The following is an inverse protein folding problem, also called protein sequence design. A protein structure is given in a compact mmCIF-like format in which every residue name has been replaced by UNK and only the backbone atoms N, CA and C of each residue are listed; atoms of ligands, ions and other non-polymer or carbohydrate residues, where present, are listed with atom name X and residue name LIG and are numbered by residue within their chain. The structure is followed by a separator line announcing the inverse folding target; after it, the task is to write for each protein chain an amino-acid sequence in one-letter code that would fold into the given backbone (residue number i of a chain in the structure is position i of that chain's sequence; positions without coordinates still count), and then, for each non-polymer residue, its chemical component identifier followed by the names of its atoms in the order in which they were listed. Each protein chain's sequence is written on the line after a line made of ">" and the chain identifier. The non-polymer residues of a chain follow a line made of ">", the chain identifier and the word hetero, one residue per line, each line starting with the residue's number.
data_IF_383640019323
#
_entry.id   IF_383640019323
#
_cell.length_a   1.000
_cell.length_b   1.000
_cell.length_c   1.000
_cell.angle_alpha   90.00
_cell.angle_beta   90.00
_cell.angle_gamma   90.00
#
_symmetry.space_group_name_H-M   'P 1'
#
loop_
_entity.id
_entity.type
_entity.pdbx_description
1 polymer ?
#
# COMPACT_ATOMS: atom_id res chain seq x y z
N UNK A 1 -20.04 -32.24 -19.24
CA UNK A 1 -21.06 -32.25 -19.18
C UNK A 1 -22.34 -33.15 -19.98
N UNK A 2 -22.17 -34.00 -21.20
CA UNK A 2 -22.77 -35.14 -21.71
C UNK A 2 -24.12 -35.90 -20.65
N UNK A 3 -23.26 -36.19 -19.25
CA UNK A 3 -23.64 -37.05 -18.61
C UNK A 3 -25.04 -35.99 -18.21
N UNK A 4 -24.65 -34.72 -18.05
CA UNK A 4 -26.44 -33.71 -17.58
C UNK A 4 -27.47 -33.82 -18.53
N UNK A 5 -27.29 -34.02 -19.76
CA UNK A 5 -27.82 -34.06 -20.86
C UNK A 5 -28.78 -35.41 -21.33
N UNK A 6 -27.45 -35.91 -20.64
CA UNK A 6 -28.26 -37.62 -21.06
C UNK A 6 -29.04 -38.25 -20.04
N UNK A 7 -29.63 -37.03 -18.97
CA UNK A 7 -30.18 -37.59 -17.76
C UNK A 7 -31.95 -37.57 -17.63
N UNK A 8 -31.92 -36.72 -19.23
CA UNK A 8 -33.53 -36.11 -19.56
C UNK A 8 -34.01 -36.68 -20.54
N UNK A 9 -33.47 -37.42 -21.88
CA UNK A 9 -33.93 -37.98 -22.93
C UNK A 9 -34.81 -39.46 -22.42
N UNK A 10 -35.22 -39.88 -21.23
CA UNK A 10 -36.13 -41.22 -21.08
C UNK A 10 -37.44 -41.07 -20.95
N UNK A 11 -37.80 -40.28 -21.57
CA UNK A 11 -39.60 -40.28 -21.36
C UNK A 11 -40.46 -40.33 -22.35
N UNK A 12 -39.67 -40.87 -23.41
CA UNK A 12 -40.90 -41.03 -24.50
C UNK A 12 -39.92 -42.23 -25.90
N UNK A 13 -40.34 -43.60 -25.04
CA UNK A 13 -41.11 -45.19 -25.90
C UNK A 13 -41.19 -45.62 -24.93
N UNK A 14 -42.54 -46.76 -25.08
CA UNK A 14 -43.42 -47.49 -25.22
C UNK A 14 -43.17 -48.20 -23.84
N UNK A 15 -44.50 -48.25 -23.34
CA UNK A 15 -45.28 -48.85 -22.25
C UNK A 15 -44.98 -50.58 -22.06
N UNK A 16 -43.70 -51.07 -21.30
CA UNK A 16 -43.87 -52.66 -21.36
C UNK A 16 -42.42 -52.61 -20.30
N UNK A 17 -42.32 -51.87 -18.84
CA UNK A 17 -41.00 -52.17 -17.94
C UNK A 17 -41.20 -51.54 -16.61
N UNK A 18 -42.56 -51.22 -16.25
CA UNK A 18 -42.74 -50.26 -15.28
C UNK A 18 -42.06 -50.05 -13.83
N UNK A 19 -40.80 -51.45 -13.39
CA UNK A 19 -40.58 -51.68 -11.96
C UNK A 19 -38.68 -50.93 -12.37
N UNK A 20 -38.39 -51.24 -13.32
CA UNK A 20 -37.05 -51.06 -13.59
C UNK A 20 -36.60 -49.23 -13.91
N UNK A 21 -37.30 -48.97 -15.46
CA UNK A 21 -37.43 -47.49 -15.65
C UNK A 21 -37.42 -46.41 -14.38
N UNK A 22 -38.29 -46.96 -13.53
CA UNK A 22 -38.71 -45.68 -12.46
C UNK A 22 -37.74 -45.56 -11.53
N UNK A 23 -36.57 -46.94 -11.25
CA UNK A 23 -35.78 -47.29 -10.81
C UNK A 23 -34.71 -46.30 -11.14
N UNK A 24 -34.19 -46.42 -12.23
CA UNK A 24 -33.37 -45.57 -13.64
C UNK A 24 -33.10 -43.90 -13.29
N UNK A 25 -34.82 -43.71 -13.47
CA UNK A 25 -35.09 -41.87 -13.19
C UNK A 25 -35.07 -41.36 -11.90
N UNK A 26 -35.06 -42.36 -11.24
CA UNK A 26 -34.47 -41.95 -9.77
C UNK A 26 -33.33 -41.81 -9.78
N UNK A 27 -32.28 -42.91 -9.94
CA UNK A 27 -30.88 -42.43 -9.63
C UNK A 27 -30.40 -41.63 -10.63
N UNK A 28 -30.94 -41.50 -12.15
CA UNK A 28 -30.38 -40.37 -13.06
C UNK A 28 -30.52 -38.83 -12.18
N UNK A 29 -32.25 -38.66 -11.71
CA UNK A 29 -32.24 -37.59 -10.96
C UNK A 29 -31.01 -37.25 -9.96
N UNK A 30 -31.08 -38.61 -8.62
CA UNK A 30 -29.99 -38.61 -7.38
C UNK A 30 -28.71 -37.78 -8.40
N UNK A 31 -28.14 -38.51 -9.11
CA UNK A 31 -26.93 -38.01 -9.79
C UNK A 31 -26.83 -36.78 -10.54
N UNK A 32 -27.81 -36.23 -11.39
CA UNK A 32 -28.00 -34.84 -11.48
C UNK A 32 -27.93 -34.34 -10.32
N UNK A 33 -28.59 -34.27 -9.25
CA UNK A 33 -28.45 -33.46 -7.71
C UNK A 33 -27.13 -33.54 -7.23
N UNK A 34 -26.66 -34.19 -7.95
CA UNK A 34 -25.21 -34.69 -6.25
C UNK A 34 -24.15 -33.92 -7.78
N UNK A 35 -24.36 -33.86 -8.87
CA UNK A 35 -23.46 -33.30 -10.39
C UNK A 35 -23.58 -31.82 -9.94
N UNK A 36 -24.72 -31.39 -9.69
CA UNK A 36 -25.19 -30.13 -9.43
C UNK A 36 -24.66 -29.96 -7.89
N UNK A 37 -24.66 -29.83 -6.99
CA UNK A 37 -23.95 -29.70 -5.79
C UNK A 37 -22.56 -29.69 -5.92
N UNK A 38 -22.07 -31.09 -6.69
CA UNK A 38 -20.29 -30.90 -6.45
C UNK A 38 -19.65 -29.90 -7.35
N UNK A 39 -20.41 -29.28 -8.32
CA UNK A 39 -20.14 -28.36 -9.34
C UNK A 39 -20.47 -27.04 -8.18
N UNK A 40 -21.45 -27.00 -7.69
CA UNK A 40 -21.75 -25.71 -6.83
C UNK A 40 -20.82 -25.47 -5.92
N UNK A 41 -19.96 -26.76 -5.11
CA UNK A 41 -18.99 -26.70 -4.03
C UNK A 41 -17.37 -26.16 -4.85
N UNK A 42 -17.57 -26.86 -5.88
CA UNK A 42 -15.88 -26.54 -6.38
C UNK A 42 -16.17 -25.33 -7.17
N UNK A 43 -16.96 -24.73 -7.32
CA UNK A 43 -16.95 -23.34 -8.14
C UNK A 43 -16.91 -22.24 -6.75
N UNK A 44 -17.68 -22.85 -5.57
CA UNK A 44 -17.58 -21.34 -4.39
C UNK A 44 -16.06 -21.83 -3.96
N UNK A 45 -15.40 -23.11 -3.96
CA UNK A 45 -13.70 -23.25 -3.57
C UNK A 45 -13.20 -22.32 -4.53
N UNK A 46 -13.83 -22.30 -6.10
CA UNK A 46 -12.72 -21.50 -6.52
C UNK A 46 -13.51 -20.23 -7.83
N UNK A 47 -14.19 -19.48 -7.51
CA UNK A 47 -15.33 -18.44 -8.38
C UNK A 47 -14.37 -18.33 -9.44
N UNK A 48 -13.25 -17.08 -9.54
CA UNK A 48 -12.31 -16.89 -10.76
C UNK A 48 -12.32 -17.60 -11.68
N UNK A 49 -12.06 -19.12 -11.68
CA UNK A 49 -11.00 -20.04 -12.50
C UNK A 49 -12.72 -20.51 -12.60
N UNK A 50 -13.70 -20.95 -12.28
CA UNK A 50 -14.50 -21.62 -12.62
C UNK A 50 -15.70 -21.04 -13.12
N UNK A 51 -15.96 -19.52 -12.83
CA UNK A 51 -16.62 -18.83 -13.96
C UNK A 51 -16.00 -18.26 -15.23
N UNK A 52 -14.90 -18.12 -15.42
CA UNK A 52 -13.93 -17.67 -16.67
C UNK A 52 -14.08 -19.31 -17.84
N UNK A 53 -14.27 -20.45 -16.89
CA UNK A 53 -14.15 -21.38 -18.12
C UNK A 53 -16.14 -21.63 -18.27
N UNK A 54 -16.96 -21.21 -17.45
CA UNK A 54 -17.98 -21.77 -17.16
C UNK A 54 -19.40 -20.85 -17.92
N UNK A 55 -19.02 -19.37 -17.85
CA UNK A 55 -20.07 -18.13 -18.15
C UNK A 55 -20.45 -18.69 -19.40
N UNK A 56 -19.44 -19.00 -20.57
CA UNK A 56 -20.22 -19.43 -21.92
C UNK A 56 -21.11 -20.15 -22.23
N UNK A 57 -21.45 -21.23 -20.86
CA UNK A 57 -22.85 -21.95 -20.74
C UNK A 57 -24.06 -21.59 -20.53
N UNK A 58 -24.01 -19.90 -20.13
CA UNK A 58 -25.20 -19.41 -19.90
C UNK A 58 -25.41 -19.15 -21.37
N UNK A 59 -25.32 -19.14 -22.21
CA UNK A 59 -25.33 -18.51 -23.65
C UNK A 59 -25.27 -19.83 -24.41
N UNK A 60 -25.14 -20.87 -23.85
CA UNK A 60 -25.07 -21.99 -24.77
C UNK A 60 -26.11 -22.74 -25.62
N UNK A 61 -26.50 -23.17 -27.06
CA UNK A 61 -27.39 -23.01 -28.13
C UNK A 61 -28.61 -24.28 -27.65
N UNK A 62 -27.96 -25.20 -26.44
CA UNK A 62 -29.20 -25.60 -25.70
C UNK A 62 -29.74 -25.46 -24.82
N UNK A 63 -31.44 -25.24 -24.32
CA UNK A 63 -31.82 -24.70 -23.32
C UNK A 63 -31.35 -25.20 -22.26
N UNK A 64 -31.47 -26.91 -22.26
CA UNK A 64 -30.96 -27.52 -21.06
C UNK A 64 -29.63 -27.26 -20.37
N UNK A 65 -28.47 -27.57 -21.41
CA UNK A 65 -27.74 -26.68 -20.63
C UNK A 65 -27.80 -25.48 -20.09
N UNK A 66 -28.10 -24.47 -20.41
CA UNK A 66 -28.54 -22.97 -19.87
C UNK A 66 -29.14 -23.03 -18.73
N UNK A 67 -30.33 -23.98 -18.54
CA UNK A 67 -30.92 -24.07 -17.86
C UNK A 67 -30.44 -24.91 -15.91
N UNK A 68 -29.65 -25.29 -16.46
CA UNK A 68 -28.64 -26.25 -15.42
C UNK A 68 -27.85 -25.30 -15.26
N UNK A 69 -26.89 -24.46 -15.29
CA UNK A 69 -25.73 -23.43 -15.35
C UNK A 69 -26.24 -22.53 -14.54
N UNK A 70 -27.65 -22.06 -15.10
CA UNK A 70 -27.98 -20.81 -13.98
C UNK A 70 -29.09 -21.52 -12.91
N UNK A 71 -29.35 -22.58 -12.75
CA UNK A 71 -29.75 -23.85 -11.63
C UNK A 71 -28.32 -23.76 -10.66
N UNK A 72 -27.27 -24.27 -10.62
CA UNK A 72 -25.79 -24.16 -10.57
C UNK A 72 -25.12 -22.69 -9.99
N UNK A 73 -25.45 -21.70 -11.25
CA UNK A 73 -25.19 -19.88 -10.78
C UNK A 73 -25.99 -19.78 -9.47
N UNK A 74 -28.03 -19.87 -9.52
CA UNK A 74 -28.30 -19.73 -8.58
C UNK A 74 -28.10 -20.19 -7.16
N UNK A 75 -27.98 -21.14 -6.97
CA UNK A 75 -27.13 -22.16 -5.80
C UNK A 75 -25.69 -21.78 -5.28
N UNK A 76 -25.28 -21.21 -6.18
CA UNK A 76 -23.64 -20.56 -5.73
C UNK A 76 -24.44 -19.18 -4.73
N UNK A 77 -25.05 -18.32 -5.75
CA UNK A 77 -25.80 -17.25 -4.64
C UNK A 77 -26.56 -17.09 -3.68
N UNK A 78 -26.94 -18.38 -3.22
CA UNK A 78 -27.88 -18.50 -1.96
C UNK A 78 -27.25 -19.07 -1.50
N UNK A 79 -26.12 -19.29 -1.53
CA UNK A 79 -24.93 -20.04 -0.35
C UNK A 79 -24.38 -19.12 0.06
N UNK A 80 -24.20 -17.75 -0.41
CA UNK A 80 -24.28 -16.20 0.27
C UNK A 80 -22.37 -16.65 -0.05
N UNK A 81 -22.43 -16.79 -1.57
CA UNK A 81 -20.71 -16.66 -2.18
C UNK A 81 -20.95 -14.84 -2.26
N UNK A 82 -19.95 -14.13 -2.46
CA UNK A 82 -19.92 -12.79 -2.43
C UNK A 82 -19.39 -12.85 -3.46
N UNK A 83 -19.96 -12.13 -5.25
CA UNK A 83 -19.37 -11.74 -5.85
C UNK A 83 -18.55 -10.75 -5.80
N UNK A 84 -18.80 -9.56 -5.18
CA UNK A 84 -18.31 -8.18 -4.96
C UNK A 84 -16.80 -8.58 -5.12
N UNK A 85 -16.32 -9.39 -4.42
CA UNK A 85 -14.42 -9.54 -4.37
C UNK A 85 -13.95 -10.10 -5.39
N UNK A 86 -14.47 -10.31 -6.46
CA UNK A 86 -14.23 -10.80 -7.92
C UNK A 86 -13.30 -8.92 -8.52
N UNK A 87 -14.88 -8.45 -8.48
CA UNK A 87 -14.30 -6.95 -9.27
C UNK A 87 -13.47 -6.39 -8.68
N UNK A 88 -13.07 -6.40 -7.02
CA UNK A 88 -12.11 -5.83 -6.28
C UNK A 88 -10.55 -6.63 -6.43
N UNK A 89 -10.61 -8.12 -7.14
CA UNK A 89 -9.68 -8.62 -7.71
C UNK A 89 -9.25 -8.60 -8.59
N UNK A 90 -10.03 -8.27 -9.62
CA UNK A 90 -9.98 -7.62 -11.07
C UNK A 90 -8.94 -6.36 -10.76
N UNK A 91 -9.33 -5.69 -10.10
CA UNK A 91 -9.32 -4.17 -9.56
C UNK A 91 -7.63 -4.21 -8.69
N UNK A 92 -7.47 -5.17 -8.21
CA UNK A 92 -6.26 -5.28 -6.92
C UNK A 92 -4.98 -5.84 -8.41
N UNK A 93 -5.44 -6.33 -8.79
CA UNK A 93 -4.55 -6.76 -10.02
C UNK A 93 -4.19 -6.45 -11.77
N UNK A 94 -4.75 -5.34 -11.68
CA UNK A 94 -4.50 -4.04 -12.59
C UNK A 94 -3.37 -3.22 -11.50
N UNK A 95 -4.24 -2.74 -10.19
CA UNK A 95 -3.47 -1.69 -9.30
C UNK A 95 -1.66 -2.34 -9.56
N UNK A 96 -1.66 -3.79 -9.32
CA UNK A 96 -0.57 -4.52 -9.28
C UNK A 96 0.28 -4.23 -10.21
N UNK A 97 -0.46 -4.38 -11.45
CA UNK A 97 0.49 -4.46 -12.37
C UNK A 97 1.15 -3.27 -13.09
N UNK A 98 0.27 -1.81 -12.40
CA UNK A 98 0.40 -0.79 -12.53
C UNK A 98 1.84 -0.50 -11.44
N UNK A 99 1.58 -0.94 -10.41
CA UNK A 99 2.68 -0.48 -9.49
C UNK A 99 4.16 -1.47 -10.11
N UNK A 100 3.73 -2.12 -10.17
CA UNK A 100 5.12 -3.33 -11.15
C UNK A 100 5.48 -1.93 -11.92
N UNK A 101 5.11 -1.33 -12.81
CA UNK A 101 5.50 -0.72 -14.18
C UNK A 101 6.08 0.89 -13.52
N UNK A 102 5.29 1.12 -12.37
CA UNK A 102 6.50 2.36 -11.95
C UNK A 102 7.84 2.15 -11.19
N UNK A 103 7.62 0.64 -10.58
CA UNK A 103 8.58 0.09 -10.16
C UNK A 103 10.04 -0.33 -10.90
N UNK A 104 9.09 -0.37 -12.62
CA UNK A 104 10.37 -1.16 -13.38
C UNK A 104 11.79 -0.45 -13.08
N UNK A 105 12.67 -1.29 -12.87
CA UNK A 105 14.31 -0.50 -13.22
C UNK A 105 14.53 -0.65 -14.38
N UNK A 106 15.57 -0.05 -15.32
CA UNK A 106 15.81 -0.19 -16.56
C UNK A 106 17.20 -1.30 -16.28
N UNK A 107 17.90 -1.71 -17.81
CA UNK A 107 19.34 -1.99 -17.34
C UNK A 107 20.70 -1.64 -16.27
N UNK A 108 20.23 -0.39 -16.60
CA UNK A 108 21.36 0.50 -15.58
C UNK A 108 20.89 1.21 -13.89
N UNK A 109 20.00 0.23 -13.83
CA UNK A 109 18.99 0.63 -12.47
C UNK A 109 18.38 1.96 -12.61
N UNK A 110 18.05 2.78 -13.73
CA UNK A 110 17.24 3.78 -14.05
C UNK A 110 15.66 3.58 -13.32
N UNK A 111 15.14 4.69 -13.11
CA UNK A 111 13.55 4.37 -12.54
C UNK A 111 12.82 5.53 -13.88
N UNK A 112 12.62 5.00 -14.84
CA UNK A 112 12.52 5.65 -16.31
C UNK A 112 10.87 5.96 -15.92
N UNK A 113 9.31 5.38 -15.85
CA UNK A 113 8.53 5.79 -15.60
C UNK A 113 8.27 6.74 -13.80
N UNK A 114 9.21 6.34 -13.27
CA UNK A 114 9.13 7.46 -11.11
C UNK A 114 9.56 8.97 -12.51
N UNK A 115 11.09 8.57 -12.55
CA UNK A 115 11.55 10.31 -13.45
C UNK A 115 10.86 10.61 -14.25
N UNK A 116 10.16 10.31 -15.27
CA UNK A 116 8.92 10.77 -16.14
C UNK A 116 8.04 11.60 -15.16
N UNK A 117 7.54 10.91 -13.75
CA UNK A 117 6.55 11.42 -13.57
C UNK A 117 6.98 12.46 -12.60
N UNK A 118 8.15 12.20 -12.00
CA UNK A 118 8.49 13.53 -11.40
C UNK A 118 8.83 14.75 -12.24
N UNK A 119 8.71 14.97 -13.55
CA UNK A 119 8.95 16.08 -14.97
C UNK A 119 7.84 16.22 -14.96
N UNK A 120 6.55 15.57 -15.19
CA UNK A 120 5.65 15.86 -15.63
C UNK A 120 4.69 16.37 -14.33
N UNK A 121 4.38 15.70 -13.45
CA UNK A 121 3.45 16.51 -12.49
C UNK A 121 3.51 17.76 -11.75
N UNK A 122 2.70 18.44 -11.66
CA UNK A 122 2.87 19.87 -11.27
C UNK A 122 3.31 20.11 -9.74
N UNK A 123 4.00 21.03 -9.51
CA UNK A 123 4.92 21.06 -8.19
C UNK A 123 3.43 21.13 -7.24
N UNK A 124 2.57 21.20 -7.21
CA UNK A 124 1.22 21.76 -6.35
C UNK A 124 0.82 20.12 -5.75
N UNK A 125 1.46 19.15 -6.90
CA UNK A 125 0.92 18.10 -6.16
C UNK A 125 2.56 17.11 -6.00
N UNK A 126 3.68 17.49 -5.36
CA UNK A 126 5.05 17.29 -4.96
C UNK A 126 4.76 16.05 -3.52
N UNK A 127 4.07 17.18 -2.94
CA UNK A 127 4.30 16.60 -1.29
C UNK A 127 3.44 15.58 -1.53
N UNK A 128 2.43 15.04 -2.49
CA UNK A 128 1.50 13.56 -2.29
C UNK A 128 2.66 12.73 -3.32
N UNK A 129 3.23 13.49 -4.46
CA UNK A 129 3.66 12.24 -5.27
C UNK A 129 5.04 11.29 -4.58
N UNK A 130 5.55 12.62 -3.33
CA UNK A 130 6.81 12.40 -2.65
C UNK A 130 6.40 11.18 -1.78
N UNK A 131 5.31 11.72 -0.83
CA UNK A 131 4.42 10.34 -0.13
C UNK A 131 4.16 9.03 -0.79
N UNK A 132 3.89 8.95 -1.86
CA UNK A 132 3.20 7.99 -2.80
C UNK A 132 4.31 7.23 -3.37
N UNK A 133 5.83 7.67 -4.13
CA UNK A 133 6.82 7.11 -4.58
C UNK A 133 7.21 6.50 -3.14
N UNK A 134 7.28 7.33 -2.28
CA UNK A 134 8.06 6.49 -0.70
C UNK A 134 7.81 5.08 -0.52
N UNK A 135 6.28 5.43 -0.23
CA UNK A 135 5.32 4.72 -0.13
C UNK A 135 5.02 2.93 -0.54
N UNK A 136 5.53 3.38 -2.03
CA UNK A 136 5.23 2.35 -2.79
C UNK A 136 6.30 1.64 -3.26
N UNK A 137 7.50 2.28 -3.68
CA UNK A 137 9.37 1.80 -3.26
C UNK A 137 9.22 0.70 -2.03
N UNK A 138 9.11 1.71 -1.23
CA UNK A 138 9.59 0.62 0.49
C UNK A 138 8.53 -0.42 0.71
N UNK A 139 7.58 -0.60 -0.02
CA UNK A 139 6.53 -1.51 0.31
C UNK A 139 7.29 -2.84 -0.73
N UNK A 140 8.12 -2.61 -1.48
CA UNK A 140 8.58 -3.27 -2.52
C UNK A 140 10.30 -3.41 -2.41
N UNK A 141 10.53 -2.98 -1.27
CA UNK A 141 12.25 -3.41 -0.96
C UNK A 141 12.87 -2.49 -1.44
N UNK A 142 12.56 -1.04 -2.84
CA UNK A 142 13.23 -0.47 -3.77
C UNK A 142 13.39 0.78 -3.08
N UNK A 143 13.29 1.46 -1.43
CA UNK A 143 13.30 2.29 -1.23
C UNK A 143 14.94 3.06 -1.67
N UNK A 144 15.61 2.26 -1.62
CA UNK A 144 17.07 2.65 -1.64
C UNK A 144 17.36 3.05 -3.42
N UNK A 145 16.91 2.07 -4.25
CA UNK A 145 17.30 2.28 -5.94
C UNK A 145 16.42 4.34 -5.95
N UNK A 146 15.07 4.17 -5.04
CA UNK A 146 14.52 5.46 -5.62
C UNK A 146 15.18 6.70 -4.88
N UNK A 147 15.97 6.49 -3.97
CA UNK A 147 16.42 7.77 -2.88
C UNK A 147 18.03 7.77 -4.09
N UNK A 148 18.95 7.04 -4.61
CA UNK A 148 19.53 7.37 -5.48
C UNK A 148 19.09 7.99 -6.92
N UNK A 149 18.19 7.44 -7.03
CA UNK A 149 18.05 8.32 -8.36
C UNK A 149 17.53 9.69 -8.27
N UNK A 150 16.76 9.06 -6.94
CA UNK A 150 16.16 11.09 -7.22
C UNK A 150 16.95 12.41 -6.18
N UNK A 151 18.14 11.77 -5.42
CA UNK A 151 19.43 12.59 -5.00
C UNK A 151 20.32 12.47 -5.82
N UNK A 152 20.91 11.84 -6.83
CA UNK A 152 21.63 11.78 -8.10
C UNK A 152 21.37 12.98 -8.59
N UNK A 153 20.15 12.89 -9.45
CA UNK A 153 19.84 13.90 -10.37
C UNK A 153 19.52 15.41 -9.50
N UNK A 154 19.08 15.27 -8.36
CA UNK A 154 19.35 16.61 -7.32
C UNK A 154 20.74 17.21 -7.86
N UNK A 155 21.78 16.14 -7.29
CA UNK A 155 22.77 16.52 -7.19
C UNK A 155 23.52 17.43 -8.82
N UNK A 156 23.36 16.00 -9.73
CA UNK A 156 23.91 16.65 -11.11
C UNK A 156 23.41 17.74 -11.70
N UNK A 157 21.66 18.19 -11.33
CA UNK A 157 21.09 19.34 -11.46
C UNK A 157 21.78 20.78 -10.72
N UNK A 158 22.53 20.58 -9.53
CA UNK A 158 22.76 21.54 -8.66
C UNK A 158 23.93 22.53 -8.89
N UNK A 159 24.22 23.90 -9.05
CA UNK A 159 25.20 24.34 -10.01
C UNK A 159 26.08 24.68 -8.33
N UNK A 160 25.86 24.08 -7.26
CA UNK A 160 26.98 24.24 -6.19
C UNK A 160 26.47 23.29 -5.14
N UNK A 161 27.34 22.67 -4.23
CA UNK A 161 26.67 22.28 -2.90
C UNK A 161 26.25 23.00 -1.96
N UNK A 162 26.24 24.33 -1.87
CA UNK A 162 25.10 25.52 -1.30
C UNK A 162 24.34 25.61 -1.51
N UNK A 163 23.40 24.89 -2.54
CA UNK A 163 22.10 25.25 -3.32
C UNK A 163 21.27 23.93 -2.85
N UNK A 164 22.60 22.37 -2.73
CA UNK A 164 21.58 21.07 -2.55
C UNK A 164 20.73 21.10 -1.58
N UNK A 165 19.55 20.52 -1.86
CA UNK A 165 18.29 20.41 -0.59
C UNK A 165 17.91 21.70 -0.32
N UNK A 166 18.04 22.38 -0.72
CA UNK A 166 17.68 23.73 0.48
C UNK A 166 16.70 24.57 -0.62
N UNK A 167 16.16 23.70 -1.76
CA UNK A 167 15.00 24.37 -2.43
C UNK A 167 13.53 23.66 -2.33
N UNK A 168 12.93 23.71 -2.57
CA UNK A 168 11.54 22.92 -2.85
C UNK A 168 11.60 22.30 -3.88
N UNK A 169 12.49 21.14 -3.93
CA UNK A 169 12.71 20.63 -5.18
C UNK A 169 11.69 18.68 -4.58
N UNK A 170 10.99 18.21 -6.13
CA UNK A 170 10.53 16.72 -5.27
C UNK A 170 11.80 16.08 -4.42
N UNK A 171 13.16 16.35 -4.57
CA UNK A 171 13.72 15.06 -3.90
C UNK A 171 14.03 15.61 -2.61
N UNK A 172 13.89 16.96 -2.19
CA UNK A 172 13.82 17.47 -0.64
C UNK A 172 12.73 16.92 -0.38
N UNK A 173 11.32 17.06 -1.04
CA UNK A 173 10.04 17.01 -0.44
C UNK A 173 10.45 15.21 -0.13
N UNK A 174 10.78 14.30 -0.72
CA UNK A 174 11.08 12.60 -0.88
C UNK A 174 12.03 12.28 0.12
N UNK A 175 13.27 13.38 0.59
CA UNK A 175 14.15 13.24 1.79
C UNK A 175 13.01 13.75 3.12
N UNK A 176 12.56 14.74 3.09
CA UNK A 176 11.71 15.11 4.38
C UNK A 176 10.56 14.88 4.70
N UNK A 177 9.70 13.53 3.46
CA UNK A 177 8.90 12.35 3.93
C UNK A 177 9.89 11.27 4.46
N UNK A 178 10.51 10.82 3.91
CA UNK A 178 11.47 9.95 4.81
C UNK A 178 11.86 9.76 6.18
N UNK A 179 12.27 11.36 6.15
CA UNK A 179 12.53 12.15 8.21
C UNK A 179 11.12 11.87 9.01
N UNK A 180 10.30 12.33 8.09
CA UNK A 180 9.25 12.61 8.93
C UNK A 180 8.59 10.90 9.40
N UNK A 181 8.44 9.80 8.14
CA UNK A 181 7.98 8.67 8.51
C UNK A 181 8.45 7.67 9.33
N UNK A 182 9.88 7.66 8.88
CA UNK A 182 11.25 7.32 9.78
C UNK A 182 11.36 7.70 11.01
N UNK A 183 11.46 8.91 11.46
CA UNK A 183 12.06 9.71 12.46
C UNK A 183 11.22 10.35 13.57
N UNK A 184 9.86 10.48 12.96
CA UNK A 184 8.56 10.75 14.13
C UNK A 184 9.31 10.08 15.64
N UNK A 185 8.94 8.77 16.01
CA UNK A 185 9.39 8.69 16.82
C UNK A 185 10.44 8.29 17.73
N UNK A 186 11.57 8.28 16.87
CA UNK A 186 12.87 9.09 17.37
C UNK A 186 13.13 10.31 17.52
N UNK A 187 12.73 11.21 17.05
CA UNK A 187 12.48 12.71 17.32
C UNK A 187 11.71 12.72 18.74
N UNK A 188 10.89 12.23 18.66
CA UNK A 188 9.54 12.34 19.93
C UNK A 188 10.13 11.87 21.10
N UNK A 189 11.16 10.59 20.70
CA UNK A 189 11.78 10.21 22.21
C UNK A 189 12.45 10.63 22.78
N UNK A 190 13.54 11.45 21.63
CA UNK A 190 14.91 12.24 22.20
C UNK A 190 14.17 13.52 22.57
N UNK A 191 13.43 14.42 22.00
CA UNK A 191 12.92 15.93 22.28
C UNK A 191 12.06 16.08 23.72
N UNK A 192 11.09 14.99 23.12
CA UNK A 192 10.20 15.11 24.56
C UNK A 192 10.16 15.45 25.78
N UNK A 193 11.54 14.14 26.46
CA UNK A 193 11.61 14.61 27.91
C UNK A 193 12.42 15.66 28.11
N UNK A 194 13.41 16.19 27.28
CA UNK A 194 13.70 18.12 27.40
C UNK A 194 12.53 18.95 27.26
N UNK A 195 11.82 18.56 26.73
CA UNK A 195 11.00 20.24 26.65
C UNK A 195 10.04 19.55 27.60
N UNK A 196 9.69 18.65 28.36
CA UNK A 196 9.06 18.27 29.40
C UNK A 196 10.00 19.27 30.35
N UNK A 197 10.97 18.76 30.49
CA UNK A 197 11.99 19.66 31.44
C UNK A 197 12.18 20.99 31.72
N UNK A 198 12.38 21.22 30.68
CA UNK A 198 11.75 22.90 29.85
C UNK A 198 10.67 23.48 30.40
N UNK A 199 9.64 22.68 30.09
CA UNK A 199 8.23 23.69 30.38
C UNK A 199 7.69 23.09 31.46
N UNK A 200 8.44 22.24 32.65
CA UNK A 200 7.66 21.80 33.51
C UNK A 200 8.62 22.25 35.01
N UNK A 201 9.64 21.97 34.24
CA UNK A 201 10.73 22.50 36.06
C UNK A 201 10.57 23.36 36.69
N UNK A 202 10.72 23.66 38.05
CA UNK A 202 10.98 24.75 38.56
C UNK A 202 11.92 25.57 38.25
N UNK A 203 13.06 25.08 37.82
CA UNK A 203 14.62 25.14 37.98
C UNK A 203 14.14 26.34 36.37
N UNK A 204 13.41 26.18 35.36
CA UNK A 204 12.81 27.07 34.32
C UNK A 204 12.00 27.86 34.23
N UNK A 205 10.77 27.88 34.96
CA UNK A 205 9.71 28.18 34.98
C UNK A 205 9.59 30.00 34.72
N UNK A 206 10.65 30.47 35.30
CA UNK A 206 11.12 32.18 35.35
C UNK A 206 12.10 32.40 34.15
N UNK A 207 12.78 31.58 33.95
CA UNK A 207 14.09 31.54 32.79
C UNK A 207 13.47 32.56 31.33
N UNK A 208 14.44 33.41 31.13
CA UNK A 208 14.36 34.18 30.01
C UNK A 208 15.55 33.71 28.88
N UNK A 209 15.08 33.96 27.57
CA UNK A 209 15.86 33.22 26.00
C UNK A 209 16.05 34.33 25.48
N UNK A 210 15.61 35.99 26.02
CA UNK A 210 15.69 36.82 24.99
C UNK A 210 17.13 37.35 24.90
N UNK A 211 17.49 37.31 23.69
CA UNK A 211 18.88 38.23 23.45
C UNK A 211 19.32 39.00 22.49
N UNK A 212 18.23 39.45 22.17
CA UNK A 212 18.27 41.27 21.37
C UNK A 212 18.30 42.16 22.48
N UNK A 213 19.08 43.14 22.65
CA UNK A 213 19.04 43.91 23.90
C UNK A 213 17.83 45.31 23.27
N UNK A 214 17.26 45.10 22.19
CA UNK A 214 15.96 45.84 21.76
C UNK A 214 14.75 45.29 22.37
N UNK A 215 14.45 44.26 22.83
CA UNK A 215 13.70 43.42 22.75
C UNK A 215 13.66 43.49 25.05
N UNK A 216 14.52 43.32 25.35
CA UNK A 216 15.46 43.07 26.68
C UNK A 216 13.94 43.81 27.28
N UNK A 217 13.76 43.26 28.33
CA UNK A 217 12.66 43.76 29.57
C UNK A 217 13.47 44.51 30.43
N UNK A 218 13.53 45.60 31.32
CA UNK A 218 13.96 46.70 32.19
C UNK A 218 14.67 45.42 33.62
N UNK A 219 14.08 44.49 33.89
CA UNK A 219 13.92 43.63 35.03
C UNK A 219 14.92 42.41 34.58
N UNK A 220 15.10 42.47 33.31
CA UNK A 220 15.98 41.46 32.55
C UNK A 220 17.75 41.83 32.34
N UNK A 221 18.62 40.50 32.46
CA UNK A 221 19.77 40.62 32.47
C UNK A 221 20.33 40.27 31.22
N UNK A 222 20.94 40.49 30.04
CA UNK A 222 21.35 39.92 29.05
C UNK A 222 22.34 38.52 28.83
N UNK A 223 23.40 38.88 29.93
CA UNK A 223 24.22 38.47 29.91
C UNK A 223 23.52 36.69 31.23
N UNK A 224 22.46 37.35 31.37
CA UNK A 224 22.35 36.19 32.03
C UNK A 224 21.33 34.86 31.22
N UNK A 225 20.15 36.10 30.54
CA UNK A 225 19.61 35.22 29.12
C UNK A 225 20.52 34.76 27.96
N UNK A 226 21.48 35.34 27.77
CA UNK A 226 22.76 34.22 27.13
C UNK A 226 23.15 33.04 27.66
N UNK A 227 23.81 33.25 28.99
CA UNK A 227 23.94 31.94 29.63
C UNK A 227 22.89 30.91 29.65
N UNK A 228 21.64 31.11 29.94
CA UNK A 228 20.61 30.31 29.78
C UNK A 228 20.39 29.26 28.71
N UNK A 229 20.60 30.54 27.69
CA UNK A 229 20.35 29.65 25.73
C UNK A 229 21.60 29.15 25.78
N UNK A 230 22.57 29.64 26.22
CA UNK A 230 23.64 28.21 25.65
C UNK A 230 23.08 26.99 26.81
N UNK A 231 23.07 27.00 27.59
CA UNK A 231 23.00 25.80 28.66
C UNK A 231 22.27 25.29 27.75
N UNK A 232 20.32 25.77 27.67
CA UNK A 232 19.65 24.89 27.02
C UNK A 232 20.30 24.68 25.54
N UNK A 233 20.82 25.25 24.56
CA UNK A 233 21.50 24.51 23.55
C UNK A 233 22.76 23.40 23.57
N UNK A 234 23.02 23.79 24.91
CA UNK A 234 24.28 22.69 24.97
C UNK A 234 23.62 21.38 25.41
N UNK A 235 22.51 21.16 26.30
CA UNK A 235 21.70 20.31 26.47
C UNK A 235 20.91 19.66 25.18
N UNK A 236 20.26 20.31 24.31
CA UNK A 236 19.81 19.63 23.15
C UNK A 236 20.52 19.01 22.15
N UNK A 237 21.97 19.83 22.09
CA UNK A 237 23.05 19.22 21.43
C UNK A 237 23.55 18.13 21.43
N UNK A 238 23.92 17.89 22.63
CA UNK A 238 24.34 16.80 24.25
C UNK A 238 23.99 15.70 23.41
N UNK A 239 22.35 15.87 24.00
CA UNK A 239 21.19 14.40 23.89
C UNK A 239 21.78 14.11 22.11
N UNK A 240 21.82 15.24 20.90
CA UNK A 240 21.18 14.47 19.62
C UNK A 240 22.85 13.84 19.25
N UNK A 241 23.82 14.21 19.71
CA UNK A 241 25.08 13.98 19.22
C UNK A 241 25.46 12.06 19.86
N UNK A 242 24.76 12.27 21.42
CA UNK A 242 24.23 11.20 22.18
C UNK A 242 23.63 10.36 21.62
N UNK A 243 22.72 10.20 21.04
CA UNK A 243 21.77 9.54 20.27
C UNK A 243 21.83 8.70 19.32
N UNK A 244 23.51 8.62 19.00
CA UNK A 244 24.14 7.63 17.54
C UNK A 244 23.38 6.36 17.86
N UNK A 245 23.05 5.47 19.01
CA UNK A 245 22.82 4.42 18.98
C UNK A 245 21.45 4.12 18.72
N UNK A 246 20.53 5.31 18.87
CA UNK A 246 19.09 5.23 18.89
C UNK A 246 18.61 5.26 17.41
N UNK A 247 19.12 6.23 16.60
CA UNK A 247 19.23 6.54 15.04
C UNK A 247 18.32 5.38 14.31
N UNK A 248 17.40 6.02 13.68
CA UNK A 248 16.70 4.65 13.28
C UNK A 248 17.51 4.11 12.18
N UNK A 249 17.27 2.57 11.28
CA UNK A 249 18.48 1.93 10.53
C UNK A 249 17.66 2.53 9.38
N UNK A 250 16.57 2.84 9.01
CA UNK A 250 15.78 3.44 7.70
C UNK A 250 16.65 4.66 7.91
N UNK A 251 16.47 5.83 8.41
CA UNK A 251 17.16 7.28 8.49
C UNK A 251 18.75 6.62 8.37
N UNK A 252 19.83 6.24 8.81
CA UNK A 252 20.87 5.93 8.77
C UNK A 252 21.27 5.04 6.77
N UNK A 253 19.94 4.80 6.49
CA UNK A 253 20.11 4.08 4.94
C UNK A 253 19.99 5.50 4.28
N UNK A 254 18.89 6.56 4.52
CA UNK A 254 18.70 7.62 3.99
C UNK A 254 19.82 8.94 3.34
N UNK A 255 20.55 8.71 5.06
CA UNK A 255 21.73 9.36 5.56
C UNK A 255 22.63 9.15 5.04
N UNK A 256 23.41 7.66 4.61
CA UNK A 256 24.06 7.06 4.09
C UNK A 256 24.00 7.12 2.30
N UNK A 257 22.52 7.07 1.71
CA UNK A 257 22.61 6.96 0.43
C UNK A 257 22.88 8.69 -0.07
N UNK A 258 22.45 9.81 0.73
CA UNK A 258 22.84 11.11 0.67
C UNK A 258 24.24 11.21 0.64
N UNK A 259 24.98 10.87 1.46
CA UNK A 259 26.66 11.27 1.52
C UNK A 259 27.52 10.01 0.38
#
# INVERSE_FOLDING_TARGET
>A
MNLLNDCSEVEDENAQTGGRKRGMSRRLASLRHCTVLAMSNLLNANVDSGLMHSIGLGYHKDLQTRATFMEVLTKILQQGTEFDTLAETVLADRFERLVELVTMMGDQGELPIAMALANVVPCSQWDELARVLVTLFDSRHLLYQLLWNMFSKEVELADSMQTLFRGNSLASKIMTFCFKVYGATYLQKLLDPLLRVVITSSDWQHVSFEVDPTRLEQSESLEENQRNLLQMTEKFFHAIISSSSEFPPQLRSVCHCLY
#
